data_IF_120752068174
#
_entry.id   IF_120752068174
#
_cell.length_a   1.000
_cell.length_b   1.000
_cell.length_c   1.000
_cell.angle_alpha   90.00
_cell.angle_beta   90.00
_cell.angle_gamma   90.00
#
_symmetry.space_group_name_H-M   'P 1'
#
loop_
_entity.id
_entity.type
_entity.pdbx_description
1 polymer ?
#
# COMPACT_ATOMS: atom_id res chain seq x y z
N UNK A 1 47.66 -48.64 -66.72
CA UNK A 1 46.32 -48.30 -66.39
C UNK A 1 46.42 -47.70 -65.12
N UNK A 2 46.66 -48.53 -64.15
CA UNK A 2 46.91 -47.66 -62.69
C UNK A 2 47.37 -46.75 -62.54
N UNK A 3 48.50 -46.13 -62.92
CA UNK A 3 49.28 -45.11 -62.13
C UNK A 3 48.60 -43.94 -62.88
N UNK A 4 47.87 -44.03 -64.05
CA UNK A 4 46.93 -42.90 -64.79
C UNK A 4 46.23 -42.84 -63.69
N UNK A 5 44.79 -43.87 -63.49
CA UNK A 5 43.97 -43.62 -62.50
C UNK A 5 44.48 -43.04 -61.01
N UNK A 6 45.46 -43.32 -60.41
CA UNK A 6 46.20 -42.45 -59.48
C UNK A 6 46.51 -41.01 -59.77
N UNK A 7 46.80 -40.74 -60.61
CA UNK A 7 47.31 -38.88 -61.09
C UNK A 7 46.22 -38.35 -61.30
N UNK A 8 44.87 -39.04 -61.98
CA UNK A 8 43.68 -38.20 -61.85
C UNK A 8 43.02 -38.30 -60.79
N UNK A 9 43.09 -38.80 -59.71
CA UNK A 9 42.42 -38.78 -58.23
C UNK A 9 43.15 -37.69 -57.63
N UNK A 10 44.49 -37.47 -58.11
CA UNK A 10 45.12 -36.59 -57.03
C UNK A 10 45.04 -35.06 -57.51
N UNK A 11 45.76 -35.09 -59.11
CA UNK A 11 44.39 -33.76 -60.21
C UNK A 11 42.89 -32.99 -59.43
N UNK A 12 42.08 -34.49 -58.92
CA UNK A 12 40.87 -34.05 -58.52
C UNK A 12 40.78 -33.67 -57.01
N UNK A 13 41.37 -34.17 -56.34
CA UNK A 13 41.75 -34.27 -54.82
C UNK A 13 42.88 -32.59 -54.92
N UNK A 14 43.27 -32.28 -55.09
CA UNK A 14 44.10 -30.85 -55.36
C UNK A 14 43.44 -29.92 -55.79
N UNK A 15 42.13 -29.87 -57.08
CA UNK A 15 41.12 -28.99 -57.53
C UNK A 15 40.22 -29.03 -56.52
N UNK A 16 39.80 -30.07 -55.53
CA UNK A 16 38.59 -29.54 -54.96
C UNK A 16 39.37 -28.78 -53.10
N UNK A 17 40.37 -28.46 -53.09
CA UNK A 17 41.05 -28.32 -52.34
C UNK A 17 41.68 -26.74 -52.35
N UNK A 18 41.66 -26.59 -53.50
CA UNK A 18 42.06 -24.86 -54.51
C UNK A 18 40.47 -24.45 -54.26
N UNK A 19 39.52 -25.28 -54.57
CA UNK A 19 37.92 -24.54 -54.51
C UNK A 19 37.57 -24.01 -53.19
N UNK A 20 38.17 -25.32 -51.90
CA UNK A 20 37.66 -25.11 -50.78
C UNK A 20 37.98 -24.14 -49.98
N UNK A 21 39.89 -23.59 -50.17
CA UNK A 21 40.53 -22.34 -49.62
C UNK A 21 39.76 -20.98 -50.67
N UNK A 22 39.48 -21.49 -52.07
CA UNK A 22 38.70 -20.19 -52.33
C UNK A 22 37.45 -19.46 -52.01
N UNK A 23 36.79 -20.48 -51.90
CA UNK A 23 35.41 -20.07 -51.07
C UNK A 23 35.70 -19.84 -49.39
N UNK A 24 36.55 -20.43 -48.84
CA UNK A 24 37.04 -19.81 -47.47
C UNK A 24 37.54 -18.78 -47.42
N UNK A 25 38.28 -17.90 -48.03
CA UNK A 25 38.70 -16.56 -48.61
C UNK A 25 37.86 -15.57 -49.25
N UNK A 26 36.43 -16.66 -49.73
CA UNK A 26 35.73 -15.65 -50.42
C UNK A 26 34.29 -15.61 -49.18
N UNK A 27 34.05 -16.19 -48.18
CA UNK A 27 33.46 -16.26 -46.88
C UNK A 27 34.03 -15.61 -45.56
N UNK A 28 34.89 -15.16 -45.93
CA UNK A 28 36.07 -14.08 -44.45
C UNK A 28 35.43 -12.67 -45.01
N UNK A 29 35.01 -12.55 -45.90
CA UNK A 29 34.34 -11.26 -46.05
C UNK A 29 33.11 -10.79 -46.52
N UNK A 30 32.07 -11.58 -45.64
CA UNK A 30 31.27 -11.44 -45.92
C UNK A 30 30.20 -11.66 -44.53
N UNK A 31 30.38 -10.20 -43.70
CA UNK A 31 29.48 -10.01 -42.61
C UNK A 31 28.23 -10.22 -43.36
N UNK A 32 27.16 -10.85 -43.31
CA UNK A 32 25.56 -10.61 -43.33
C UNK A 32 25.30 -9.53 -42.81
N UNK A 33 25.30 -8.47 -43.85
CA UNK A 33 24.78 -7.21 -43.19
C UNK A 33 23.26 -7.54 -44.14
N UNK A 34 22.07 -8.00 -43.35
CA UNK A 34 21.26 -7.26 -42.91
C UNK A 34 20.22 -6.14 -42.68
N UNK A 35 20.60 -5.29 -43.28
CA UNK A 35 19.57 -3.73 -43.10
C UNK A 35 20.24 -2.81 -43.58
N UNK A 36 19.98 -1.78 -44.07
CA UNK A 36 19.66 -0.90 -45.05
C UNK A 36 21.34 0.51 -44.66
N UNK A 37 21.81 0.89 -45.75
CA UNK A 37 22.30 1.85 -45.60
C UNK A 37 22.13 2.90 -44.44
N UNK A 38 22.33 3.20 -43.14
CA UNK A 38 22.56 3.75 -42.69
C UNK A 38 23.70 5.05 -41.80
N UNK A 39 23.36 6.46 -41.86
CA UNK A 39 24.40 7.09 -42.49
C UNK A 39 24.84 7.11 -41.05
N UNK A 40 26.07 7.66 -40.35
CA UNK A 40 26.45 7.43 -39.42
C UNK A 40 25.92 8.89 -38.24
N UNK A 41 25.01 9.15 -38.15
CA UNK A 41 24.68 9.77 -37.30
C UNK A 41 24.46 9.05 -35.81
N UNK A 42 25.36 9.34 -35.25
CA UNK A 42 26.47 8.98 -33.86
C UNK A 42 25.44 9.75 -32.53
N UNK A 43 23.85 8.73 -32.44
CA UNK A 43 22.74 8.85 -31.76
C UNK A 43 23.18 7.79 -30.67
N UNK A 44 23.90 8.23 -29.19
CA UNK A 44 23.90 7.33 -28.34
C UNK A 44 23.11 5.84 -28.24
N UNK A 45 23.90 4.67 -28.37
CA UNK A 45 23.24 3.84 -28.49
C UNK A 45 21.58 3.53 -27.08
N UNK A 46 20.90 3.79 -27.40
CA UNK A 46 19.74 3.58 -26.28
C UNK A 46 20.45 2.09 -25.51
N UNK A 47 20.65 2.25 -24.32
CA UNK A 47 21.01 1.22 -23.63
C UNK A 47 20.07 0.50 -23.09
N UNK A 48 20.33 -0.82 -23.64
CA UNK A 48 19.12 -1.95 -23.65
C UNK A 48 18.42 -1.80 -22.79
N UNK A 49 17.28 -1.73 -22.26
CA UNK A 49 16.25 -2.16 -20.41
C UNK A 49 16.84 -3.27 -19.85
N UNK A 50 17.35 -3.23 -18.93
CA UNK A 50 18.12 -4.33 -18.47
C UNK A 50 16.71 -4.97 -17.97
N UNK A 51 16.30 -6.61 -17.86
CA UNK A 51 15.21 -7.25 -17.02
C UNK A 51 15.37 -6.81 -15.38
N UNK A 52 14.18 -6.27 -15.48
CA UNK A 52 13.43 -6.40 -14.36
C UNK A 52 13.14 -7.25 -13.61
N UNK A 53 13.21 -7.59 -12.08
CA UNK A 53 13.06 -8.66 -10.97
C UNK A 53 12.50 -7.98 -10.18
N UNK A 54 11.88 -6.90 -10.26
CA UNK A 54 11.08 -6.03 -9.19
C UNK A 54 9.46 -6.50 -9.56
N UNK A 55 8.86 -6.69 -8.43
CA UNK A 55 7.80 -7.71 -8.25
C UNK A 55 6.69 -6.86 -9.30
N UNK A 56 6.02 -7.14 -10.06
CA UNK A 56 5.46 -6.32 -10.87
C UNK A 56 3.42 -5.99 -9.82
N UNK A 57 3.53 -5.05 -9.82
CA UNK A 57 2.08 -4.95 -9.41
C UNK A 57 0.72 -5.13 -9.55
N UNK A 58 0.94 -6.51 -10.48
CA UNK A 58 0.00 -6.69 -11.38
C UNK A 58 -1.13 -7.79 -9.87
N UNK A 59 -0.49 -8.39 -9.49
CA UNK A 59 -0.80 -9.33 -8.45
C UNK A 59 -1.69 -9.03 -7.58
N UNK A 60 -1.31 -7.21 -6.55
CA UNK A 60 -1.92 -6.89 -6.35
C UNK A 60 -3.35 -6.38 -6.63
N UNK A 61 -2.96 -5.95 -7.72
CA UNK A 61 -4.14 -5.35 -8.42
C UNK A 61 -5.34 -6.34 -8.58
N UNK A 62 -4.83 -7.32 -8.96
CA UNK A 62 -6.02 -8.66 -9.48
C UNK A 62 -6.74 -9.47 -7.88
N UNK A 63 -5.78 -8.95 -6.92
CA UNK A 63 -5.86 -9.53 -5.42
C UNK A 63 -7.19 -8.51 -5.07
N UNK A 64 -6.76 -7.61 -4.61
CA UNK A 64 -7.18 -6.33 -4.09
C UNK A 64 -7.50 -4.97 -4.71
N UNK A 65 -8.32 -5.45 -5.57
CA UNK A 65 -9.22 -4.70 -6.20
C UNK A 65 -10.67 -4.12 -5.50
N UNK A 66 -11.06 -2.93 -4.58
CA UNK A 66 -12.46 -2.24 -4.67
C UNK A 66 -12.82 -1.27 -5.41
N UNK A 67 -13.44 -1.47 -5.85
CA UNK A 67 -14.49 -0.61 -6.64
C UNK A 67 -13.49 0.08 -8.07
N UNK A 68 -12.38 -0.50 -8.35
CA UNK A 68 -11.70 -0.22 -9.35
C UNK A 68 -10.35 0.84 -8.99
N UNK A 69 -9.80 0.29 -7.29
CA UNK A 69 -9.30 0.84 -6.82
C UNK A 69 -8.06 0.10 -6.00
N UNK A 70 -7.42 0.03 -5.86
CA UNK A 70 -6.03 -1.19 -5.40
C UNK A 70 -6.38 -0.84 -3.96
N UNK A 71 -6.25 -1.61 -2.95
CA UNK A 71 -6.37 -1.46 -1.25
C UNK A 71 -4.70 -2.10 -1.45
N UNK A 72 -4.42 -1.18 -0.74
CA UNK A 72 -2.89 -1.37 0.16
C UNK A 72 -3.04 -2.60 1.11
N UNK A 73 -4.23 -2.41 2.13
CA UNK A 73 -4.15 -2.97 3.43
C UNK A 73 -4.67 -4.57 2.78
N UNK A 74 -4.52 -5.27 4.05
CA UNK A 74 -4.76 -6.76 4.01
C UNK A 74 -5.50 -7.07 5.76
N UNK A 75 -6.55 -7.34 5.48
CA UNK A 75 -6.97 -7.79 6.89
C UNK A 75 -5.77 -9.33 7.49
N UNK A 76 -5.39 -8.79 8.86
CA UNK A 76 -4.67 -10.35 9.49
C UNK A 76 -5.59 -11.34 9.83
N UNK A 77 -5.33 -12.16 9.70
CA UNK A 77 -6.06 -13.76 9.71
C UNK A 77 -6.69 -13.18 11.41
N UNK A 78 -6.23 -12.41 12.15
CA UNK A 78 -6.80 -12.05 13.70
C UNK A 78 -7.89 -11.04 13.97
N UNK A 79 -8.30 -10.29 12.71
CA UNK A 79 -9.52 -9.99 12.60
C UNK A 79 -10.74 -9.81 13.08
N UNK A 80 -11.06 -9.67 13.84
CA UNK A 80 -12.72 -9.42 14.54
C UNK A 80 -13.12 -8.83 14.92
N UNK A 81 -14.49 -9.26 14.98
CA UNK A 81 -15.66 -7.87 15.01
C UNK A 81 -15.74 -7.88 16.31
N UNK A 82 -15.45 -6.75 17.07
CA UNK A 82 -15.55 -6.32 18.00
C UNK A 82 -17.05 -6.75 18.70
N UNK A 83 -17.47 -7.08 20.25
CA UNK A 83 -18.51 -7.20 21.19
C UNK A 83 -18.93 -5.70 21.68
N UNK A 84 -18.03 -5.34 22.02
CA UNK A 84 -18.25 -3.75 22.48
C UNK A 84 -18.62 -2.93 21.64
N UNK A 85 -19.59 -2.08 22.07
CA UNK A 85 -20.26 -1.08 20.53
C UNK A 85 -18.74 0.46 21.36
N UNK A 86 -17.88 -0.21 20.45
CA UNK A 86 -16.90 1.50 19.91
C UNK A 86 -17.84 2.32 19.07
N UNK A 87 -17.04 3.41 19.36
CA UNK A 87 -17.62 4.78 18.58
C UNK A 87 -16.45 6.27 18.55
N UNK A 88 -16.71 6.39 17.27
CA UNK A 88 -15.59 7.81 17.45
C UNK A 88 -16.53 8.83 17.44
N UNK A 89 -15.85 9.83 18.14
CA UNK A 89 -16.00 11.38 18.20
C UNK A 89 -15.92 12.10 17.70
N UNK A 90 -16.02 12.45 16.26
CA UNK A 90 -15.26 13.98 15.38
C UNK A 90 -15.58 15.19 15.94
N UNK A 91 -14.93 16.03 16.21
CA UNK A 91 -14.88 17.16 16.79
C UNK A 91 -14.08 17.86 15.48
N UNK A 92 -14.67 19.14 15.39
CA UNK A 92 -13.61 20.49 14.31
C UNK A 92 -13.83 21.80 15.27
N UNK A 93 -12.38 22.05 15.50
CA UNK A 93 -12.41 23.23 15.99
C UNK A 93 -13.26 23.17 17.16
N UNK A 94 -13.13 22.22 18.18
CA UNK A 94 -14.37 21.98 19.31
C UNK A 94 -15.64 21.95 19.14
N UNK A 95 -16.06 22.12 17.81
CA UNK A 95 -17.43 21.41 17.32
C UNK A 95 -18.14 20.21 17.38
N UNK A 96 -18.70 19.41 18.17
CA UNK A 96 -18.99 17.85 17.94
C UNK A 96 -19.71 17.75 16.38
N UNK A 97 -19.23 16.53 15.66
CA UNK A 97 -19.49 16.47 14.92
C UNK A 97 -20.94 14.72 15.10
N UNK A 98 -21.32 14.33 14.16
CA UNK A 98 -22.16 13.03 14.44
C UNK A 98 -21.36 11.92 14.55
N UNK A 99 -21.72 11.34 15.35
CA UNK A 99 -20.94 10.03 15.94
C UNK A 99 -20.93 9.11 14.65
N UNK A 100 -19.65 8.96 14.40
CA UNK A 100 -19.67 7.29 14.03
C UNK A 100 -19.35 5.82 15.01
N UNK A 101 -20.50 4.89 14.63
CA UNK A 101 -20.23 3.71 15.03
C UNK A 101 -19.19 3.02 14.37
N UNK A 102 -18.24 2.37 15.17
CA UNK A 102 -16.81 1.60 14.30
C UNK A 102 -17.04 0.36 15.07
N UNK A 103 -18.35 -0.72 15.41
CA UNK A 103 -18.41 -1.84 15.71
C UNK A 103 -19.04 -2.30 14.75
N UNK A 104 -19.40 -2.34 13.66
CA UNK A 104 -19.93 -3.22 12.93
C UNK A 104 -18.86 -4.01 12.05
N UNK A 105 -17.62 -3.80 11.87
CA UNK A 105 -17.03 -4.16 10.96
C UNK A 105 -15.55 -4.57 11.59
N UNK A 106 -14.71 -5.62 10.78
CA UNK A 106 -13.44 -6.11 11.58
C UNK A 106 -12.30 -4.69 11.39
N UNK A 107 -12.76 -4.12 10.22
CA UNK A 107 -12.24 -2.82 9.70
C UNK A 107 -12.31 -1.54 9.63
N UNK A 108 -11.95 -0.60 9.30
CA UNK A 108 -12.15 0.76 8.49
C UNK A 108 -10.68 1.68 8.13
N UNK A 109 -11.43 1.71 6.78
CA UNK A 109 -10.45 2.61 5.56
C UNK A 109 -10.56 4.04 5.88
N UNK A 110 -9.09 4.88 6.48
CA UNK A 110 -9.34 6.31 6.55
C UNK A 110 -8.85 6.77 5.43
N UNK A 111 -9.17 7.54 5.15
CA UNK A 111 -8.28 8.63 3.94
C UNK A 111 -9.31 9.43 3.51
N UNK A 112 -8.61 10.12 2.31
CA UNK A 112 -9.72 11.36 1.62
C UNK A 112 -10.07 10.70 0.49
N UNK A 113 -9.89 9.52 -0.06
CA UNK A 113 -10.56 8.84 -1.21
C UNK A 113 -12.22 8.41 -0.64
N UNK A 114 -13.53 9.03 -0.87
CA UNK A 114 -14.31 8.54 -0.50
C UNK A 114 -15.05 7.11 -1.32
N UNK A 115 -14.44 7.24 -2.17
CA UNK A 115 -14.67 6.30 -3.35
C UNK A 115 -14.61 4.79 -2.64
N UNK A 116 -13.65 4.47 -1.80
CA UNK A 116 -13.31 3.62 -0.94
C UNK A 116 -13.07 4.33 0.75
N UNK A 117 -12.59 4.66 0.85
CA UNK A 117 -12.75 5.25 2.28
C UNK A 117 -14.07 4.86 3.49
N UNK A 118 -14.19 4.02 3.92
CA UNK A 118 -15.75 3.63 5.04
C UNK A 118 -15.52 5.38 6.16
N UNK A 119 -14.62 5.69 6.57
CA UNK A 119 -14.51 6.70 7.38
C UNK A 119 -13.51 7.87 5.98
N UNK A 120 -14.20 9.23 5.55
CA UNK A 120 -13.48 9.85 4.96
C UNK A 120 -12.84 11.20 5.44
N UNK A 121 -11.83 11.23 5.61
CA UNK A 121 -11.29 12.90 6.17
C UNK A 121 -11.12 13.50 5.04
N UNK A 122 -11.92 14.66 5.07
CA UNK A 122 -11.90 15.58 3.74
C UNK A 122 -10.82 16.83 4.27
N UNK A 123 -9.40 16.25 4.10
CA UNK A 123 -8.58 17.27 4.13
C UNK A 123 -7.37 16.76 3.33
N UNK A 124 -6.78 18.04 2.27
CA UNK A 124 -5.48 17.61 1.58
C UNK A 124 -4.41 17.42 1.84
N UNK A 125 -4.28 17.59 3.17
CA UNK A 125 -2.74 16.85 3.48
C UNK A 125 -3.04 15.25 4.04
N UNK A 126 -3.93 15.09 3.81
CA UNK A 126 -4.35 13.62 3.61
C UNK A 126 -4.50 12.59 2.37
N UNK A 127 -3.64 11.57 2.91
CA UNK A 127 -3.38 10.71 1.54
C UNK A 127 -4.65 10.35 1.41
N UNK A 128 -4.86 9.50 0.01
CA UNK A 128 -6.10 8.41 -0.83
C UNK A 128 -6.29 7.48 0.48
N UNK A 129 -5.45 6.83 1.03
CA UNK A 129 -5.94 5.55 1.86
C UNK A 129 -4.64 6.51 2.86
N UNK A 130 -5.52 6.73 3.92
CA UNK A 130 -3.94 7.27 4.86
C UNK A 130 -3.97 6.23 5.97
N UNK A 131 -4.70 5.43 6.88
CA UNK A 131 -4.88 4.77 7.68
C UNK A 131 -5.98 3.83 8.01
N UNK A 132 -5.62 2.69 8.92
CA UNK A 132 -6.84 1.35 8.66
C UNK A 132 -6.75 1.18 10.10
N UNK A 133 -8.11 1.76 10.59
CA UNK A 133 -8.52 1.05 11.97
C UNK A 133 -9.12 -0.40 11.49
N UNK A 134 -8.11 -1.09 12.49
CA UNK A 134 -8.57 -2.34 12.65
C UNK A 134 -8.88 -3.29 14.26
N UNK A 135 -9.59 -3.52 14.45
CA UNK A 135 -10.42 -4.59 15.52
C UNK A 135 -9.15 -6.21 15.35
N UNK A 136 -8.12 -6.57 16.35
CA UNK A 136 -7.52 -7.73 16.23
C UNK A 136 -8.25 -8.57 17.81
N UNK A 137 -7.91 -9.70 17.74
CA UNK A 137 -8.27 -10.84 18.37
C UNK A 137 -6.64 -10.78 18.99
N UNK A 138 -6.65 -10.05 20.55
CA UNK A 138 -5.19 -10.02 20.97
C UNK A 138 -5.11 -11.07 22.42
N UNK A 139 -4.25 -11.70 22.62
CA UNK A 139 -4.21 -12.12 24.13
C UNK A 139 -4.18 -11.09 25.17
N UNK A 140 -4.66 -11.61 26.37
CA UNK A 140 -4.62 -10.11 27.71
C UNK A 140 -4.37 -11.35 28.72
N UNK A 141 -3.68 -10.79 29.85
CA UNK A 141 -3.56 -11.55 30.69
C UNK A 141 -4.59 -11.01 31.97
N UNK A 142 -5.20 -11.60 32.39
CA UNK A 142 -6.25 -11.47 33.55
C UNK A 142 -5.70 -11.83 34.87
N UNK A 143 -6.19 -10.60 35.55
CA UNK A 143 -5.86 -10.17 36.93
C UNK A 143 -5.50 -11.18 38.07
N UNK A 144 -5.91 -12.57 37.82
CA UNK A 144 -5.53 -13.71 38.18
C UNK A 144 -4.74 -14.60 37.59
N UNK A 145 -3.76 -14.01 37.07
CA UNK A 145 -2.76 -14.46 36.09
C UNK A 145 -3.19 -15.63 34.95
N UNK A 146 -4.43 -15.71 34.97
CA UNK A 146 -4.46 -16.65 34.00
C UNK A 146 -4.82 -15.69 32.03
N UNK A 147 -4.61 -16.50 31.36
CA UNK A 147 -4.37 -16.12 29.73
C UNK A 147 -5.89 -16.07 29.38
N UNK A 148 -6.10 -15.12 28.30
CA UNK A 148 -7.72 -14.98 27.93
C UNK A 148 -7.40 -14.03 26.15
N UNK A 149 -8.53 -14.13 25.67
CA UNK A 149 -8.26 -13.52 24.31
C UNK A 149 -9.56 -12.17 24.37
N UNK A 150 -8.94 -11.17 24.12
CA UNK A 150 -10.11 -9.99 23.94
C UNK A 150 -9.77 -9.39 22.48
N UNK A 151 -10.95 -8.80 21.55
CA UNK A 151 -10.91 -7.92 20.44
C UNK A 151 -10.41 -6.77 21.23
N UNK A 152 -8.84 -6.38 20.52
CA UNK A 152 -9.45 -4.90 21.18
C UNK A 152 -8.57 -4.46 19.37
N UNK A 153 -9.11 -2.84 19.84
CA UNK A 153 -8.79 -2.09 18.59
C UNK A 153 -7.16 -1.75 18.31
N UNK A 154 -6.70 -1.05 16.78
CA UNK A 154 -5.83 -0.80 16.89
C UNK A 154 -5.62 0.48 15.25
N UNK A 155 -4.89 0.93 15.48
CA UNK A 155 -4.29 2.03 14.35
C UNK A 155 -3.75 1.23 13.78
N UNK A 156 -2.88 1.40 12.07
CA UNK A 156 -2.41 1.30 11.66
C UNK A 156 -1.91 2.90 10.29
N UNK A 157 -0.87 3.46 10.29
CA UNK A 157 -0.76 4.52 9.48
C UNK A 157 -0.65 3.48 7.74
N UNK A 158 -0.51 3.44 6.92
CA UNK A 158 -0.26 2.92 5.43
C UNK A 158 0.88 3.69 4.66
N UNK A 159 1.18 4.28 5.63
CA UNK A 159 2.69 5.22 4.65
C UNK A 159 2.10 6.24 4.17
N UNK A 160 1.40 6.97 5.20
CA UNK A 160 0.96 8.48 4.70
C UNK A 160 1.40 10.19 4.54
N UNK A 161 1.72 10.22 3.83
CA UNK A 161 2.86 11.39 3.69
C UNK A 161 3.19 12.44 5.08
N UNK A 162 2.02 13.05 5.17
CA UNK A 162 1.74 13.50 6.52
C UNK A 162 2.24 13.29 7.58
N UNK A 163 1.25 11.82 8.06
CA UNK A 163 1.51 10.86 8.91
C UNK A 163 0.00 11.16 9.99
N UNK A 164 0.02 9.89 10.76
CA UNK A 164 -1.20 10.07 11.46
C UNK A 164 -0.48 10.43 13.29
N UNK A 165 -1.19 10.74 14.07
CA UNK A 165 -0.99 10.84 15.33
C UNK A 165 -1.91 10.64 16.50
N UNK A 166 -1.26 10.24 17.79
CA UNK A 166 -2.38 9.52 18.72
C UNK A 166 -1.38 10.10 19.57
N UNK A 167 -3.02 10.69 20.74
CA UNK A 167 -2.60 11.86 21.15
C UNK A 167 -1.73 13.02 20.95
N UNK A 168 -1.49 13.33 19.75
CA UNK A 168 -0.55 14.43 19.63
C UNK A 168 0.43 13.83 19.51
N UNK A 169 1.12 12.56 19.92
CA UNK A 169 2.19 11.63 19.34
C UNK A 169 2.60 11.40 17.62
N UNK A 170 3.23 11.39 17.19
CA UNK A 170 3.45 11.00 15.92
C UNK A 170 3.49 9.80 15.82
N UNK A 171 2.62 8.58 15.37
CA UNK A 171 3.44 7.02 15.51
C UNK A 171 3.86 6.53 14.03
N UNK A 172 4.10 5.54 14.24
CA UNK A 172 5.21 4.60 13.18
C UNK A 172 4.40 4.66 11.91
N UNK A 173 4.45 4.65 10.59
CA UNK A 173 3.89 3.88 9.46
C UNK A 173 4.25 2.31 9.51
N UNK A 174 3.17 1.65 8.92
CA UNK A 174 2.88 0.04 8.40
C UNK A 174 3.40 -0.60 10.26
N UNK A 175 3.05 0.26 11.45
CA UNK A 175 2.90 -0.44 12.61
C UNK A 175 1.61 -0.58 13.47
N UNK A 176 1.09 -1.27 13.65
CA UNK A 176 -0.17 -1.70 14.98
C UNK A 176 0.13 -1.10 16.20
N UNK A 177 -0.70 0.46 16.78
CA UNK A 177 -0.49 1.08 17.84
C UNK A 177 -1.78 0.29 18.39
N UNK A 178 -2.11 -0.18 19.53
CA UNK A 178 -2.91 -0.65 20.36
C UNK A 178 -4.05 0.63 20.46
N UNK A 179 -5.15 1.17 20.40
CA UNK A 179 -5.89 2.21 20.98
C UNK A 179 -6.48 1.88 22.28
N UNK A 180 -6.57 2.82 23.51
CA UNK A 180 -7.17 2.96 24.33
C UNK A 180 -8.78 3.49 24.77
N UNK A 181 -9.35 3.54 25.41
CA UNK A 181 -10.84 4.42 25.91
C UNK A 181 -10.02 6.10 25.51
N UNK A 182 -10.68 6.96 25.78
CA UNK A 182 -9.80 8.31 25.26
C UNK A 182 -9.08 8.67 24.59
N UNK A 183 -8.25 7.97 23.89
CA UNK A 183 -7.16 8.37 22.94
C UNK A 183 -8.22 8.97 21.83
N UNK A 184 -7.26 10.55 21.39
CA UNK A 184 -7.52 10.99 20.27
C UNK A 184 -6.33 10.62 19.09
N UNK A 185 -6.94 10.42 18.23
CA UNK A 185 -6.60 10.50 16.64
C UNK A 185 -6.73 11.79 16.11
N UNK A 186 -5.29 12.02 15.22
CA UNK A 186 -5.18 12.84 14.13
C UNK A 186 -5.01 12.72 12.73
N UNK A 187 -5.08 12.89 11.71
CA UNK A 187 -4.44 13.00 10.02
C UNK A 187 -4.15 13.76 9.55
N UNK A 188 -2.57 14.02 9.29
CA UNK A 188 -1.73 15.33 8.65
C UNK A 188 -2.07 16.14 9.51
N UNK A 189 -2.46 17.31 8.60
CA UNK A 189 -2.92 18.41 9.35
C UNK A 189 -3.73 18.87 9.43
N UNK A 190 -5.21 17.85 9.70
CA UNK A 190 -6.50 18.00 9.37
C UNK A 190 -6.78 18.43 11.00
N UNK A 191 -7.96 19.96 11.17
CA UNK A 191 -8.26 19.93 12.44
C UNK A 191 -9.05 19.45 13.18
N UNK A 192 -9.48 17.98 12.39
CA UNK A 192 -10.66 17.30 12.93
C UNK A 192 -9.63 16.43 14.14
N UNK A 193 -10.32 16.24 15.24
CA UNK A 193 -9.69 15.13 16.22
C UNK A 193 -10.80 14.35 16.55
N UNK A 194 -10.67 12.91 16.52
CA UNK A 194 -11.29 11.74 16.56
C UNK A 194 -11.23 11.54 17.84
N UNK A 195 -12.12 11.26 19.16
CA UNK A 195 -11.97 10.77 20.43
C UNK A 195 -12.28 9.31 20.52
N UNK A 196 -11.65 8.44 20.95
CA UNK A 196 -12.14 6.76 20.62
C UNK A 196 -12.91 6.16 22.25
N UNK A 197 -14.31 6.16 22.15
CA UNK A 197 -14.99 5.96 23.24
C UNK A 197 -15.73 4.31 22.97
N UNK A 198 -16.57 3.96 24.30
CA UNK A 198 -17.35 2.57 23.94
C UNK A 198 -18.38 2.96 24.88
N UNK A 199 -19.16 2.20 25.00
CA UNK A 199 -20.52 2.18 26.19
C UNK A 199 -20.41 2.53 26.97
N UNK A 200 -19.59 1.49 27.59
CA UNK A 200 -19.10 1.41 29.31
C UNK A 200 -18.04 2.40 29.41
N UNK A 201 -18.29 3.63 28.45
CA UNK A 201 -16.92 4.84 29.27
C UNK A 201 -18.02 5.61 30.24
N UNK A 202 -17.70 6.17 31.40
CA UNK A 202 -17.65 7.37 32.23
C UNK A 202 -17.88 8.20 31.28
N UNK A 203 -18.35 8.81 31.11
CA UNK A 203 -19.26 10.51 30.23
C UNK A 203 -19.86 11.08 31.21
N UNK A 204 -20.21 10.88 32.31
CA UNK A 204 -20.81 11.49 33.54
C UNK A 204 -20.37 12.95 33.68
N UNK A 205 -18.82 13.22 33.28
CA UNK A 205 -18.14 14.68 33.53
C UNK A 205 -18.78 15.86 32.39
N UNK A 206 -19.01 15.22 31.21
CA UNK A 206 -19.19 15.68 29.93
C UNK A 206 -20.86 16.32 29.33
N UNK A 207 -22.02 15.54 29.96
CA UNK A 207 -23.51 15.42 30.26
C UNK A 207 -23.18 16.54 31.13
N UNK A 208 -22.74 16.77 32.36
CA UNK A 208 -23.19 17.82 33.18
C UNK A 208 -22.98 19.30 32.40
N UNK A 209 -21.53 18.94 32.17
CA UNK A 209 -20.97 20.57 31.47
C UNK A 209 -22.23 21.07 30.49
N UNK A 210 -22.85 20.09 30.00
CA UNK A 210 -23.58 20.78 28.20
C UNK A 210 -25.08 21.31 29.00
N UNK A 211 -25.41 20.49 29.73
CA UNK A 211 -26.74 20.91 31.08
C UNK A 211 -26.28 22.32 31.34
N UNK A 212 -25.45 22.70 32.23
CA UNK A 212 -24.71 24.10 32.52
C UNK A 212 -24.55 25.03 31.22
N UNK A 213 -23.72 24.43 30.59
CA UNK A 213 -23.89 25.71 29.02
C UNK A 213 -25.21 25.95 28.44
N UNK A 214 -26.24 24.76 28.64
CA UNK A 214 -27.63 25.34 27.93
C UNK A 214 -28.40 25.90 29.24
N UNK A 215 -27.79 26.14 30.76
CA UNK A 215 -29.11 26.81 31.41
C UNK A 215 -28.29 27.88 31.00
N UNK A 216 -27.03 28.73 31.33
CA UNK A 216 -26.56 29.64 31.11
C UNK A 216 -27.13 30.44 30.07
N UNK A 217 -27.26 29.99 28.66
CA UNK A 217 -27.80 30.56 27.55
C UNK A 217 -29.58 31.10 27.83
N UNK A 218 -29.53 30.34 28.13
CA UNK A 218 -31.31 30.72 28.44
C UNK A 218 -31.58 31.68 29.74
N UNK A 219 -30.86 32.16 30.21
CA UNK A 219 -30.77 33.16 31.15
C UNK A 219 -30.40 34.44 30.77
N UNK A 220 -30.71 34.94 29.64
CA UNK A 220 -30.08 36.34 29.34
C UNK A 220 -31.44 37.15 28.02
N UNK A 221 -32.27 37.02 28.52
CA UNK A 221 -33.35 37.55 28.49
C UNK A 221 -33.89 38.24 29.61
N UNK A 222 -33.56 39.57 29.52
CA UNK A 222 -34.00 40.68 30.98
C UNK A 222 -33.89 41.41 30.72
#
# INVERSE_FOLDING_TARGET
>A
MYQQQQAERDQQNERRRENRQRQEAREGDETHAFGGEERDDEAPAAEKEKPSFELSGALVEDTNTYRGVVIKYNEPPEARIPKRRWRLYPFKNDEPLPVMYIHRQSAYLLGRQRKIADIPIDHPSCSKQHAVFQYRLAEFTRADGTTGRRVKPYIIDLGSGNGTYLNNQRIEPQRYYELKEKDVLKFGFSSREYVLLHEFSDTAEVDAKKEEDEEEDEGLDE
#
